data_IF_878825260794
#
_entry.id   IF_878825260794
#
_cell.length_a   1.000
_cell.length_b   1.000
_cell.length_c   1.000
_cell.angle_alpha   90.00
_cell.angle_beta   90.00
_cell.angle_gamma   90.00
#
_symmetry.space_group_name_H-M   'P 1'
#
loop_
_entity.id
_entity.type
_entity.pdbx_description
1 polymer ?
#
# COMPACT_ATOMS: atom_id res chain seq x y z
N UNK A 1 17.12 1.47 -45.00
CA UNK A 1 16.35 1.78 -43.98
C UNK A 1 15.59 0.70 -43.52
N UNK A 2 16.19 -0.11 -41.77
CA UNK A 2 15.49 -1.03 -41.37
C UNK A 2 14.66 -0.69 -40.30
N UNK A 3 13.88 -0.96 -39.94
CA UNK A 3 12.93 -0.83 -38.66
C UNK A 3 13.44 -1.63 -37.15
N UNK A 4 14.33 -1.09 -36.99
CA UNK A 4 14.34 -1.01 -35.52
C UNK A 4 13.61 0.45 -34.84
N UNK A 5 13.55 -0.32 -33.44
CA UNK A 5 12.47 0.98 -32.82
C UNK A 5 11.09 1.11 -33.16
N UNK A 6 9.98 0.52 -32.73
CA UNK A 6 10.32 0.42 -31.20
C UNK A 6 8.58 -0.44 -30.45
N UNK A 7 9.55 -1.27 -29.46
CA UNK A 7 8.76 -2.20 -28.35
C UNK A 7 8.69 -0.85 -27.55
N UNK A 8 7.41 -0.07 -27.66
CA UNK A 8 7.53 0.64 -26.65
C UNK A 8 7.67 0.05 -25.18
N UNK A 9 8.00 0.87 -24.16
CA UNK A 9 8.88 0.76 -22.94
C UNK A 9 7.65 0.24 -21.43
N UNK A 10 6.36 0.31 -22.03
CA UNK A 10 5.19 0.07 -21.14
C UNK A 10 4.71 -1.33 -20.79
N UNK A 11 5.73 -1.99 -20.30
CA UNK A 11 5.75 -3.33 -19.73
C UNK A 11 5.22 -2.52 -18.38
N UNK A 12 4.27 -2.90 -17.73
CA UNK A 12 4.04 -2.14 -16.15
C UNK A 12 4.68 -3.25 -15.02
N UNK A 13 5.67 -1.84 -14.71
CA UNK A 13 6.65 -2.46 -13.90
C UNK A 13 6.35 -2.70 -12.10
N UNK A 14 5.71 -3.49 -11.82
CA UNK A 14 5.15 -3.30 -10.53
C UNK A 14 6.57 -3.38 -9.28
N UNK A 15 7.76 -3.34 -9.73
CA UNK A 15 9.13 -3.21 -8.85
C UNK A 15 9.51 -1.73 -8.16
N UNK A 16 8.89 -0.45 -9.00
CA UNK A 16 9.10 0.71 -8.47
C UNK A 16 9.53 0.74 -7.04
N UNK A 17 9.77 1.69 -6.16
CA UNK A 17 9.50 2.58 -4.85
C UNK A 17 8.18 2.95 -5.15
N UNK A 18 7.92 3.35 -6.28
CA UNK A 18 6.12 4.12 -6.34
C UNK A 18 4.97 2.75 -6.01
N UNK A 19 5.04 1.45 -5.82
CA UNK A 19 4.43 0.20 -5.95
C UNK A 19 4.22 -0.20 -4.80
N UNK A 20 5.30 0.08 -3.81
CA UNK A 20 5.68 -0.37 -2.30
C UNK A 20 5.02 0.65 -1.37
N UNK A 21 4.15 -0.18 -0.75
CA UNK A 21 3.10 0.18 0.39
C UNK A 21 3.69 -0.12 2.03
N UNK A 22 3.66 0.52 2.93
CA UNK A 22 3.72 0.05 4.39
C UNK A 22 2.28 -0.22 4.86
N UNK A 23 2.09 -1.78 5.38
CA UNK A 23 0.98 -1.45 5.77
C UNK A 23 1.27 -1.13 7.46
N UNK A 24 0.01 -0.22 7.84
CA UNK A 24 0.08 0.66 9.24
C UNK A 24 -1.24 0.24 9.87
N UNK A 25 -1.49 -0.77 10.88
CA UNK A 25 -2.33 -0.93 11.68
C UNK A 25 -2.30 0.40 12.75
N UNK A 26 -3.28 1.17 12.82
CA UNK A 26 -3.71 2.15 13.36
C UNK A 26 -4.23 2.47 14.75
N UNK A 27 -4.20 3.45 15.35
CA UNK A 27 -4.98 3.31 17.00
C UNK A 27 -6.50 3.35 16.67
N UNK A 28 -7.08 3.62 16.10
CA UNK A 28 -8.20 3.19 15.63
C UNK A 28 -8.81 2.33 15.19
N UNK A 29 -8.26 0.76 15.44
CA UNK A 29 -8.02 -0.49 14.35
C UNK A 29 -8.19 -0.37 13.05
N UNK A 30 -8.13 0.74 12.19
CA UNK A 30 -8.00 0.72 10.94
C UNK A 30 -6.97 0.41 10.07
N UNK A 31 -6.52 0.28 9.40
CA UNK A 31 -5.56 -0.02 8.44
C UNK A 31 -5.37 1.20 7.08
N UNK A 32 -3.97 1.64 7.70
CA UNK A 32 -3.41 2.77 6.45
C UNK A 32 -2.34 2.18 5.44
N UNK A 33 -1.99 2.70 4.25
CA UNK A 33 -1.03 2.27 3.29
C UNK A 33 -0.69 3.09 3.34
N UNK A 34 0.88 3.01 3.52
CA UNK A 34 2.16 4.64 3.77
C UNK A 34 2.85 4.15 2.13
N UNK A 35 3.05 5.29 1.23
CA UNK A 35 4.10 4.94 -0.12
C UNK A 35 5.22 5.10 0.97
N UNK A 36 5.92 3.93 0.20
CA UNK A 36 7.54 3.87 0.25
C UNK A 36 8.89 4.96 -0.30
N UNK A 37 8.13 4.99 -1.50
CA UNK A 37 8.64 6.47 -1.96
C UNK A 37 8.33 8.04 -1.51
N UNK A 38 7.09 8.03 -1.12
CA UNK A 38 7.20 9.57 0.01
C UNK A 38 6.34 9.73 1.08
N UNK A 39 7.49 9.46 1.86
CA UNK A 39 7.57 9.57 3.75
C UNK A 39 6.09 10.81 3.73
N UNK A 40 4.89 10.08 4.25
CA UNK A 40 3.99 10.80 4.90
C UNK A 40 2.90 11.30 3.81
N UNK A 41 2.93 10.05 2.70
CA UNK A 41 2.22 10.12 1.79
C UNK A 41 1.23 8.90 1.95
N UNK A 42 -0.29 8.89 2.14
CA UNK A 42 -0.83 7.82 2.53
C UNK A 42 -1.94 7.50 0.90
N UNK A 43 -2.07 6.41 0.76
CA UNK A 43 -3.21 5.85 -0.26
C UNK A 43 -4.74 6.26 0.50
N UNK A 44 -5.60 6.86 -0.56
CA UNK A 44 -6.63 7.94 0.29
C UNK A 44 -7.46 7.78 -1.15
N UNK A 45 -8.71 7.93 -0.57
CA UNK A 45 -9.83 7.62 -1.29
C UNK A 45 -11.03 8.61 -0.89
N UNK A 46 -11.76 9.76 -1.57
CA UNK A 46 -12.60 10.51 -1.04
C UNK A 46 -14.24 10.02 -0.71
N UNK A 47 -14.91 10.64 -0.38
CA UNK A 47 -16.31 9.96 -0.34
C UNK A 47 -16.85 9.84 -1.79
N UNK A 48 -16.45 10.20 -2.55
CA UNK A 48 -17.07 9.32 -4.09
C UNK A 48 -16.34 8.52 -4.44
N UNK A 49 -15.64 8.29 -3.75
CA UNK A 49 -14.35 6.66 -4.18
C UNK A 49 -13.34 7.45 -5.07
N UNK A 50 -13.12 8.39 -5.46
CA UNK A 50 -11.66 9.30 -6.09
C UNK A 50 -10.50 9.20 -5.16
N UNK A 51 -9.73 9.04 -5.87
CA UNK A 51 -8.19 8.34 -5.30
C UNK A 51 -7.86 9.97 -4.85
N UNK A 52 -7.07 10.19 -3.68
CA UNK A 52 -6.61 11.58 -3.81
C UNK A 52 -5.09 12.13 -3.78
N UNK A 53 -4.26 12.80 -3.97
CA UNK A 53 -3.13 12.57 -4.20
C UNK A 53 -2.40 13.06 -2.86
N UNK A 54 -1.26 12.11 -2.65
CA UNK A 54 -0.98 11.93 -1.33
C UNK A 54 -0.26 12.78 -0.63
N UNK A 55 0.32 14.06 -1.54
CA UNK A 55 0.74 15.18 -0.66
C UNK A 55 -0.86 16.26 0.06
N UNK A 56 -1.94 15.65 -0.42
CA UNK A 56 -2.84 16.01 0.85
C UNK A 56 -3.35 15.00 1.91
N UNK A 57 -3.00 14.23 1.83
CA UNK A 57 -3.10 13.10 2.89
C UNK A 57 -2.87 13.18 3.87
N UNK A 58 -3.25 12.90 5.21
CA UNK A 58 -2.72 12.76 6.76
C UNK A 58 -3.57 11.65 7.38
N UNK A 59 -2.33 11.10 8.47
CA UNK A 59 -2.78 9.73 9.14
C UNK A 59 -4.35 9.76 9.49
N UNK A 60 -5.01 10.77 9.94
CA UNK A 60 -5.75 11.14 10.77
C UNK A 60 -7.27 11.44 10.01
N UNK A 61 -7.09 11.09 8.43
CA UNK A 61 -8.19 11.36 7.75
C UNK A 61 -8.68 10.17 7.31
N UNK A 62 -9.90 9.99 7.53
CA UNK A 62 -11.21 8.83 7.20
C UNK A 62 -10.61 8.24 5.66
N UNK A 63 -10.47 9.22 4.79
CA UNK A 63 -10.46 9.12 3.85
C UNK A 63 -9.12 7.58 2.88
N UNK A 64 -8.06 7.89 4.32
CA UNK A 64 -6.90 7.36 4.47
C UNK A 64 -7.51 5.97 5.27
N UNK A 65 -8.26 5.62 5.99
CA UNK A 65 -8.74 4.49 6.53
C UNK A 65 -9.55 3.27 5.71
N UNK A 66 -8.89 2.19 5.91
CA UNK A 66 -9.24 0.96 5.39
C UNK A 66 -9.44 -0.42 5.99
N UNK A 67 -10.52 -1.21 5.32
CA UNK A 67 -10.79 -2.10 5.89
C UNK A 67 -9.91 -3.73 4.78
N UNK A 68 -9.43 -4.46 5.40
CA UNK A 68 -9.39 -5.58 4.81
C UNK A 68 -10.39 -6.71 4.46
N UNK A 69 -11.09 -7.02 3.74
CA UNK A 69 -11.72 -8.10 3.33
C UNK A 69 -11.53 -8.97 2.56
N UNK A 70 -11.83 -10.35 2.91
CA UNK A 70 -11.14 -11.90 2.32
C UNK A 70 -12.30 -11.66 0.92
N UNK A 71 -11.77 -12.15 0.25
CA UNK A 71 -12.90 -12.36 -0.81
C UNK A 71 -13.47 -13.43 -0.66
N UNK A 72 -14.86 -13.20 -1.32
CA UNK A 72 -15.79 -14.63 -1.32
C UNK A 72 -15.98 -14.54 -3.05
N UNK A 73 -15.38 -15.61 -3.92
CA UNK A 73 -15.98 -15.57 -4.63
C UNK A 73 -14.90 -15.38 -5.86
N UNK A 74 -14.95 -15.58 -7.32
CA UNK A 74 -14.20 -14.78 -7.79
C UNK A 74 -13.59 -13.76 -7.80
N UNK A 75 -12.11 -13.46 -8.04
CA UNK A 75 -11.59 -12.04 -7.79
C UNK A 75 -12.52 -11.20 -8.50
N UNK A 76 -12.51 -9.69 -8.45
CA UNK A 76 -13.63 -8.83 -9.49
C UNK A 76 -12.92 -7.79 -10.28
N UNK A 77 -11.64 -8.19 -10.43
CA UNK A 77 -10.75 -8.26 -11.83
C UNK A 77 -10.42 -9.23 -12.61
N UNK A 78 -10.21 -9.26 -14.03
CA UNK A 78 -9.24 -9.79 -13.97
C UNK A 78 -7.83 -10.06 -13.92
N UNK A 79 -7.58 -10.48 -12.70
CA UNK A 79 -6.48 -10.73 -12.63
C UNK A 79 -5.92 -11.95 -13.00
N UNK A 80 -5.48 -12.07 -14.54
CA UNK A 80 -4.78 -12.74 -14.87
C UNK A 80 -3.57 -13.93 -14.62
N UNK A 81 -2.90 -13.32 -13.43
CA UNK A 81 -1.84 -13.77 -12.75
C UNK A 81 -2.72 -14.66 -11.60
N UNK A 82 -3.22 -15.61 -11.64
CA UNK A 82 -3.66 -16.84 -10.73
C UNK A 82 -2.60 -17.17 -10.30
N UNK A 83 -1.32 -17.71 -10.35
CA UNK A 83 -0.21 -18.22 -10.62
C UNK A 83 0.30 -17.56 -10.12
N UNK A 84 0.90 -16.04 -10.23
CA UNK A 84 2.10 -15.56 -9.05
C UNK A 84 2.23 -15.59 -7.64
N UNK A 85 2.84 -16.47 -7.17
CA UNK A 85 3.42 -16.31 -5.72
C UNK A 85 3.71 -15.02 -5.55
N UNK A 86 3.25 -14.46 -4.61
CA UNK A 86 3.70 -13.04 -3.91
C UNK A 86 5.20 -12.89 -3.93
N UNK A 87 5.41 -11.68 -4.31
CA UNK A 87 6.90 -11.82 -4.28
C UNK A 87 7.14 -10.79 -3.13
N UNK A 88 7.33 -11.20 -2.08
CA UNK A 88 7.99 -10.10 -0.40
C UNK A 88 8.89 -9.34 -0.91
N UNK A 89 9.28 -8.26 -1.36
CA UNK A 89 10.05 -7.26 -1.50
C UNK A 89 10.60 -7.06 0.18
N UNK A 90 11.74 -7.32 0.30
CA UNK A 90 12.52 -7.00 1.63
C UNK A 90 13.18 -6.02 1.60
N UNK A 91 12.59 -4.72 1.83
CA UNK A 91 12.56 -3.62 2.27
C UNK A 91 13.67 -3.84 3.74
N UNK A 92 14.47 -2.44 3.79
CA UNK A 92 15.44 -2.75 5.04
C UNK A 92 14.10 -2.07 6.12
N UNK A 93 14.20 -2.70 7.39
CA UNK A 93 12.83 -2.40 8.50
C UNK A 93 12.96 -1.07 8.51
N UNK A 94 11.97 -0.19 8.10
CA UNK A 94 11.67 0.85 9.23
C UNK A 94 11.81 0.69 10.51
N UNK A 95 12.39 1.63 11.03
CA UNK A 95 12.10 1.89 12.77
C UNK A 95 10.60 1.38 13.14
N UNK A 96 10.61 0.11 13.72
CA UNK A 96 9.12 -0.33 14.00
C UNK A 96 9.11 0.73 15.19
N UNK A 97 7.45 1.77 14.92
CA UNK A 97 7.20 2.32 16.04
C UNK A 97 6.61 1.25 17.44
N UNK A 98 7.50 2.04 18.14
CA UNK A 98 7.47 1.54 19.84
C UNK A 98 6.23 1.58 20.14
N UNK A 99 6.02 -0.11 20.15
CA UNK A 99 5.03 -0.21 21.56
C UNK A 99 5.14 0.30 22.68
N UNK A 100 4.17 1.12 23.15
CA UNK A 100 4.66 1.20 24.55
C UNK A 100 3.97 0.47 25.35
N UNK A 101 4.32 -0.46 25.75
CA UNK A 101 4.16 -1.74 26.62
C UNK A 101 4.13 -0.67 28.05
N UNK A 102 2.94 -0.26 28.81
CA UNK A 102 2.75 -0.38 30.44
C UNK A 102 2.95 -1.44 30.68
N UNK A 103 4.34 -1.83 31.58
CA UNK A 103 4.28 -2.74 32.20
C UNK A 103 3.47 -2.66 33.99
N UNK A 104 2.16 -3.61 33.79
CA UNK A 104 1.31 -3.35 35.04
C UNK A 104 2.06 -4.85 35.34
N UNK A 105 3.40 -4.66 36.52
CA UNK A 105 3.95 -5.09 37.88
C UNK A 105 3.02 -3.92 38.61
N UNK A 106 2.68 -5.12 39.92
CA UNK A 106 3.24 -6.20 40.57
C UNK A 106 2.65 -6.03 41.91
N UNK A 107 2.05 -7.41 42.08
CA UNK A 107 1.86 -7.80 43.78
C UNK A 107 0.08 -7.33 43.72
#
# INVERSE_FOLDING_TARGET
>A
MSPHDDISSDVPNGRSRDCIFTEIVLENNYTAFQSARRRGGYVAFGRKGRALKASRTRQNQREVHFIKRLHAGPPPFPNTDQGRHFEFTRLPAARRAKRNRKSRGSR
#
